data_IF_962865135594
#
_entry.id   IF_962865135594
#
_cell.length_a   1.000
_cell.length_b   1.000
_cell.length_c   1.000
_cell.angle_alpha   90.00
_cell.angle_beta   90.00
_cell.angle_gamma   90.00
#
_symmetry.space_group_name_H-M   'P 1'
#
loop_
_entity.id
_entity.type
_entity.pdbx_description
1 polymer ?
#
# COMPACT_ATOMS: atom_id res chain seq x y z
N UNK A 1 -11.24 13.42 -41.24
CA UNK A 1 -10.86 14.57 -41.04
C UNK A 1 -11.20 15.34 -39.61
N UNK A 2 -10.94 15.38 -38.41
CA UNK A 2 -10.61 16.04 -37.38
C UNK A 2 -9.85 15.79 -36.51
N UNK A 3 -8.85 16.76 -36.56
CA UNK A 3 -7.56 16.82 -35.55
C UNK A 3 -8.18 17.11 -34.26
N UNK A 4 -7.54 16.65 -33.45
CA UNK A 4 -7.98 17.48 -32.27
C UNK A 4 -5.64 18.05 -31.68
N UNK A 5 -5.22 18.49 -31.94
CA UNK A 5 -4.32 19.60 -31.28
C UNK A 5 -3.89 19.01 -29.98
N UNK A 6 -2.79 18.54 -29.98
CA UNK A 6 -2.24 18.75 -28.48
C UNK A 6 -1.29 19.89 -28.50
N UNK A 7 -1.97 20.84 -27.06
CA UNK A 7 -1.12 21.79 -26.61
C UNK A 7 -0.34 21.30 -25.27
N UNK A 8 0.71 21.02 -25.20
CA UNK A 8 1.51 21.96 -25.51
C UNK A 8 2.62 22.21 -24.26
N UNK A 9 4.00 21.87 -23.85
CA UNK A 9 4.55 21.19 -23.13
C UNK A 9 5.17 23.10 -21.85
N UNK A 10 4.27 23.03 -20.95
CA UNK A 10 4.75 24.42 -20.18
C UNK A 10 4.69 24.00 -18.40
N UNK A 11 4.78 22.12 -18.25
CA UNK A 11 4.92 21.88 -16.85
C UNK A 11 6.17 21.54 -16.35
N UNK A 12 7.13 21.95 -16.90
CA UNK A 12 8.53 21.24 -16.98
C UNK A 12 9.09 22.63 -16.00
N UNK A 13 8.70 24.02 -16.32
CA UNK A 13 9.11 24.91 -15.70
C UNK A 13 8.86 25.65 -14.29
N UNK A 14 7.08 25.10 -13.88
CA UNK A 14 7.38 25.16 -12.58
C UNK A 14 7.55 24.06 -11.67
N UNK A 15 8.08 23.17 -12.26
CA UNK A 15 8.87 22.12 -10.96
C UNK A 15 9.60 22.49 -10.50
N UNK A 16 10.57 23.25 -11.40
CA UNK A 16 11.92 23.96 -10.87
C UNK A 16 11.62 24.87 -9.94
N UNK A 17 11.11 25.79 -10.52
CA UNK A 17 10.49 26.63 -9.84
C UNK A 17 10.09 26.25 -8.41
N UNK A 18 8.98 24.95 -8.37
CA UNK A 18 8.62 24.54 -6.70
C UNK A 18 9.72 24.50 -5.83
N UNK A 19 10.64 23.67 -6.43
CA UNK A 19 11.61 23.13 -5.60
C UNK A 19 12.89 24.09 -4.76
N UNK A 20 13.05 25.10 -6.31
CA UNK A 20 13.85 26.68 -5.75
C UNK A 20 12.99 27.30 -4.67
N UNK A 21 11.80 27.10 -5.14
CA UNK A 21 11.12 28.23 -4.17
C UNK A 21 10.82 27.14 -2.90
N UNK A 22 11.04 26.43 -2.54
CA UNK A 22 11.01 24.98 -1.25
C UNK A 22 12.45 25.46 -0.21
N UNK A 23 13.41 25.76 -1.48
CA UNK A 23 14.79 25.53 -1.13
C UNK A 23 14.69 27.33 -0.61
N UNK A 24 14.29 27.95 -1.30
CA UNK A 24 14.73 29.29 -1.09
C UNK A 24 14.15 29.66 -0.06
N UNK A 25 12.69 29.37 0.32
CA UNK A 25 11.56 29.16 1.59
C UNK A 25 12.46 28.89 2.85
N UNK A 26 12.82 27.68 2.92
CA UNK A 26 14.08 27.50 3.96
C UNK A 26 15.16 28.74 4.25
N UNK A 27 15.91 28.76 2.87
CA UNK A 27 16.97 29.98 2.66
C UNK A 27 16.58 31.50 3.56
N UNK A 28 15.55 31.85 3.27
CA UNK A 28 14.98 33.20 3.70
C UNK A 28 14.41 33.42 4.84
N UNK A 29 13.87 32.27 5.50
CA UNK A 29 13.62 32.11 6.93
C UNK A 29 14.95 32.20 7.93
N UNK A 30 16.28 31.89 7.50
CA UNK A 30 17.13 32.28 7.87
C UNK A 30 17.96 33.54 8.01
N UNK A 31 17.35 34.58 7.46
CA UNK A 31 17.77 35.95 6.79
C UNK A 31 17.59 36.76 6.75
N UNK A 32 15.75 37.27 7.13
CA UNK A 32 15.53 38.46 7.90
C UNK A 32 14.21 38.00 8.45
N UNK A 33 14.52 38.74 9.51
CA UNK A 33 13.71 39.22 11.05
C UNK A 33 12.15 39.03 10.48
N UNK A 34 11.36 38.13 9.81
CA UNK A 34 10.06 38.15 9.12
C UNK A 34 9.63 37.44 10.28
N UNK A 35 8.50 38.57 11.40
CA UNK A 35 7.74 38.18 12.53
C UNK A 35 8.03 36.69 12.80
N UNK A 36 8.25 35.97 13.79
CA UNK A 36 8.36 34.65 14.40
C UNK A 36 6.98 33.71 13.71
N UNK A 37 6.90 33.30 12.49
CA UNK A 37 5.70 32.32 12.06
C UNK A 37 5.33 31.74 13.45
N UNK A 38 3.97 31.28 14.17
CA UNK A 38 3.97 31.19 15.08
C UNK A 38 4.31 29.14 14.46
N UNK A 39 5.56 28.81 14.32
CA UNK A 39 5.68 27.31 14.23
C UNK A 39 5.36 26.77 15.43
N UNK A 40 4.38 26.01 15.52
CA UNK A 40 4.39 24.70 16.90
C UNK A 40 4.46 23.29 16.28
N UNK A 41 5.25 22.55 17.05
CA UNK A 41 4.50 21.07 17.30
C UNK A 41 3.22 20.79 17.27
N UNK A 42 3.04 19.86 16.47
CA UNK A 42 1.41 19.21 16.69
C UNK A 42 1.22 17.96 16.66
N UNK A 43 0.62 17.42 18.05
CA UNK A 43 -0.14 15.82 18.10
C UNK A 43 -0.74 15.36 17.21
N UNK A 44 -0.46 14.80 15.91
CA UNK A 44 -1.59 14.29 15.09
C UNK A 44 -1.86 12.94 15.06
N UNK A 45 -3.44 12.51 14.94
CA UNK A 45 -3.99 10.74 14.66
C UNK A 45 -3.93 11.02 13.32
N UNK A 46 -3.34 9.54 13.09
CA UNK A 46 -3.62 9.50 11.50
C UNK A 46 -4.50 8.23 11.32
N UNK A 47 -5.70 8.40 11.23
CA UNK A 47 -6.39 6.72 11.06
C UNK A 47 -5.99 6.12 9.91
N UNK A 48 -5.58 5.18 10.21
CA UNK A 48 -5.00 4.20 8.69
C UNK A 48 -3.82 3.75 8.49
N UNK A 49 -3.37 2.87 8.51
CA UNK A 49 -2.10 2.05 8.43
C UNK A 49 -1.88 1.85 7.25
N UNK A 50 -2.18 2.32 6.06
CA UNK A 50 -1.77 1.60 4.91
C UNK A 50 -0.99 2.95 3.96
N UNK A 51 -0.71 2.97 2.85
CA UNK A 51 0.30 3.16 1.94
C UNK A 51 0.13 4.66 1.91
N UNK A 52 -0.69 5.05 2.05
CA UNK A 52 -1.51 6.46 1.96
C UNK A 52 -0.98 7.03 3.36
N UNK A 53 -1.27 6.56 4.49
CA UNK A 53 -1.28 6.47 5.68
C UNK A 53 -0.16 6.63 5.83
N UNK A 54 0.91 5.92 5.84
CA UNK A 54 2.54 5.96 6.02
C UNK A 54 3.09 6.99 5.03
N UNK A 55 2.83 7.28 4.00
CA UNK A 55 3.38 8.19 3.42
C UNK A 55 2.70 9.42 4.22
N UNK A 56 1.75 9.96 4.65
CA UNK A 56 1.49 11.13 5.15
C UNK A 56 2.51 11.01 6.51
N UNK A 57 2.35 9.99 7.24
CA UNK A 57 3.11 10.09 8.24
C UNK A 57 4.90 10.45 8.35
N UNK A 58 4.97 9.80 7.37
CA UNK A 58 6.44 10.42 6.99
C UNK A 58 6.82 11.51 6.47
N UNK A 59 5.77 12.68 6.13
CA UNK A 59 5.59 13.73 5.83
C UNK A 59 5.81 14.53 6.84
N UNK A 60 4.92 14.62 7.96
CA UNK A 60 4.27 15.01 9.03
C UNK A 60 5.77 14.85 10.17
N UNK A 61 6.26 13.87 10.29
CA UNK A 61 7.39 13.56 11.09
C UNK A 61 8.18 14.50 11.02
N UNK A 62 8.53 14.55 9.62
CA UNK A 62 9.57 15.11 8.79
C UNK A 62 9.26 16.61 9.07
N UNK A 63 8.46 17.19 9.23
CA UNK A 63 7.73 18.43 9.39
C UNK A 63 8.25 19.11 10.76
N UNK A 64 8.08 18.02 11.70
CA UNK A 64 8.43 18.11 13.20
C UNK A 64 7.19 18.30 14.40
N UNK A 65 6.71 17.15 13.65
CA UNK A 65 5.36 16.91 14.22
C UNK A 65 5.43 15.39 15.12
N UNK A 66 4.40 15.46 16.16
CA UNK A 66 4.27 14.00 16.69
C UNK A 66 3.36 13.36 15.97
N UNK A 67 3.63 12.21 15.78
CA UNK A 67 2.55 11.18 14.82
C UNK A 67 1.96 10.45 15.55
N UNK A 68 0.56 9.82 15.76
CA UNK A 68 -0.20 8.50 15.87
C UNK A 68 -0.57 7.71 14.91
N UNK A 69 -0.05 7.13 14.60
CA UNK A 69 -0.68 5.65 13.68
C UNK A 69 -1.97 4.64 14.24
N UNK A 70 -3.20 5.03 13.99
CA UNK A 70 -4.41 3.90 14.08
C UNK A 70 -5.10 2.90 12.87
N UNK A 71 -4.68 1.81 13.46
CA UNK A 71 -4.91 0.61 12.11
C UNK A 71 -5.87 0.04 12.44
N UNK A 72 -7.10 -0.40 11.52
CA UNK A 72 -8.22 -0.97 12.00
C UNK A 72 -7.62 -2.64 12.25
N UNK A 73 -6.63 -2.92 11.50
CA UNK A 73 -6.11 -3.87 11.71
C UNK A 73 -5.07 -4.86 12.89
N UNK A 74 -4.93 -6.22 13.11
CA UNK A 74 -4.13 -6.59 13.89
C UNK A 74 -2.79 -6.58 13.89
N UNK A 75 -2.60 -6.60 12.69
CA UNK A 75 -1.24 -6.84 11.94
C UNK A 75 -1.08 -5.85 10.83
N UNK A 76 0.13 -4.72 10.93
CA UNK A 76 0.14 -3.75 9.78
C UNK A 76 0.77 -4.49 8.94
N UNK A 77 -0.25 -5.23 7.84
CA UNK A 77 0.30 -5.46 6.78
C UNK A 77 -0.36 -5.39 5.29
N UNK A 78 0.47 -5.44 4.02
CA UNK A 78 -0.88 -5.54 3.15
C UNK A 78 -0.67 -6.83 2.47
N UNK A 79 -1.95 -7.13 1.78
CA UNK A 79 -2.16 -8.00 0.87
C UNK A 79 -2.59 -7.56 -0.73
N UNK A 80 -1.83 -7.69 -1.31
CA UNK A 80 -1.88 -7.74 -2.53
C UNK A 80 -0.83 -8.06 -3.65
N UNK A 81 -0.99 -8.03 -5.24
CA UNK A 81 0.02 -8.13 -6.60
C UNK A 81 0.72 -7.11 -6.44
N UNK A 82 1.35 -6.89 -7.11
CA UNK A 82 2.17 -5.80 -7.77
C UNK A 82 1.53 -4.05 -7.33
N UNK A 83 2.39 -3.05 -7.31
CA UNK A 83 1.84 -1.58 -7.62
C UNK A 83 2.45 -1.06 -8.25
N UNK A 84 2.04 -0.34 -9.37
CA UNK A 84 2.90 1.06 -10.56
C UNK A 84 3.13 2.07 -9.77
N UNK A 85 4.63 2.37 -9.67
CA UNK A 85 5.32 3.53 -9.16
C UNK A 85 5.98 4.09 -9.99
N UNK A 86 4.88 5.04 -10.80
CA UNK A 86 5.72 6.19 -11.53
C UNK A 86 6.39 7.47 -11.09
N UNK A 87 6.85 8.25 -12.25
CA UNK A 87 7.61 9.21 -11.44
C UNK A 87 7.72 10.21 -10.67
N UNK A 88 6.32 10.42 -10.98
CA UNK A 88 5.90 11.44 -9.82
C UNK A 88 5.20 10.58 -8.49
N UNK A 89 5.27 9.58 -8.61
CA UNK A 89 5.18 8.29 -7.16
C UNK A 89 6.66 8.40 -6.76
N UNK A 90 7.73 8.06 -7.71
CA UNK A 90 8.84 7.38 -7.38
C UNK A 90 10.18 8.76 -6.69
N UNK A 91 9.29 10.27 -6.91
CA UNK A 91 9.40 11.26 -7.12
C UNK A 91 9.29 11.19 -5.06
N UNK A 92 7.86 11.45 -4.86
CA UNK A 92 7.74 11.32 -3.55
C UNK A 92 8.52 10.76 -2.49
N UNK A 93 9.12 9.36 -2.77
CA UNK A 93 9.29 8.20 -2.37
C UNK A 93 11.17 8.56 -1.57
N UNK A 94 11.60 9.43 -3.07
CA UNK A 94 13.31 10.19 -2.59
C UNK A 94 12.86 11.58 -1.65
N UNK A 95 11.50 12.04 -1.95
CA UNK A 95 11.75 13.29 -1.49
C UNK A 95 11.58 12.88 0.34
N UNK A 96 10.74 11.97 0.82
CA UNK A 96 10.35 10.98 1.73
C UNK A 96 11.68 10.64 2.38
N UNK A 97 12.57 10.52 1.71
CA UNK A 97 13.92 9.59 1.95
C UNK A 97 14.02 8.47 2.81
N UNK A 98 12.84 7.85 1.71
CA UNK A 98 12.37 5.78 2.33
C UNK A 98 13.45 5.33 1.18
N UNK A 99 14.07 5.01 2.34
CA UNK A 99 14.97 3.48 1.37
C UNK A 99 14.75 3.03 0.24
N UNK A 100 14.42 3.24 -1.11
CA UNK A 100 13.82 2.59 -1.94
C UNK A 100 14.59 1.00 -2.25
N UNK A 101 15.55 0.57 -1.90
CA UNK A 101 16.52 -0.76 -1.96
C UNK A 101 15.21 -1.71 -1.20
N UNK A 102 14.79 -1.38 0.07
CA UNK A 102 14.08 -2.29 0.91
C UNK A 102 12.56 -2.25 -0.16
N UNK A 103 12.19 -1.70 -0.78
CA UNK A 103 11.34 -2.29 -1.57
C UNK A 103 11.36 -3.06 -2.57
N UNK A 104 12.14 -3.34 -3.14
CA UNK A 104 12.81 -4.42 -4.46
C UNK A 104 11.94 -4.64 -5.39
N UNK A 105 11.90 -3.07 -5.66
CA UNK A 105 11.22 -2.58 -6.76
C UNK A 105 11.90 -3.50 -8.30
N UNK A 106 11.07 -3.55 -9.16
CA UNK A 106 11.74 -4.28 -10.80
C UNK A 106 11.59 -2.66 -11.30
N UNK A 107 12.32 -2.68 -12.19
CA UNK A 107 12.32 -1.26 -13.07
C UNK A 107 11.37 -1.93 -14.16
N UNK A 108 10.61 -0.72 -14.81
CA UNK A 108 9.81 -1.09 -15.89
C UNK A 108 10.97 -0.68 -17.08
N UNK A 109 10.66 -1.75 -18.19
CA UNK A 109 11.60 -1.17 -19.39
C UNK A 109 10.92 -1.05 -20.40
N UNK A 110 9.63 -2.20 -20.45
CA UNK A 110 8.50 -2.15 -21.45
C UNK A 110 7.26 -2.31 -21.22
N UNK A 111 6.38 -1.50 -21.74
CA UNK A 111 4.75 -1.60 -21.63
C UNK A 111 4.20 -2.42 -23.14
N UNK A 112 3.83 -3.51 -22.92
CA UNK A 112 3.61 -4.39 -24.34
C UNK A 112 2.35 -4.62 -24.05
N UNK A 113 1.14 -3.92 -25.14
CA UNK A 113 0.32 -4.25 -25.56
C UNK A 113 -0.10 -5.92 -25.95
N UNK A 114 -0.81 -6.84 -25.89
CA UNK A 114 -0.72 -8.23 -26.41
C UNK A 114 -2.25 -8.58 -27.15
N UNK A 115 -2.35 -9.34 -28.35
CA UNK A 115 -3.31 -9.70 -28.84
C UNK A 115 -3.95 -10.75 -27.72
N UNK A 116 -5.07 -10.76 -27.53
CA UNK A 116 -5.54 -11.42 -26.12
C UNK A 116 -5.77 -12.86 -26.37
N UNK A 117 -5.56 -13.47 -28.20
CA UNK A 117 -6.41 -14.69 -28.32
C UNK A 117 -4.75 -15.23 -28.90
N UNK A 118 -4.12 -14.61 -29.68
CA UNK A 118 -2.64 -14.89 -29.82
C UNK A 118 -1.45 -14.88 -29.50
N UNK A 119 -1.51 -14.00 -28.71
CA UNK A 119 -0.14 -13.34 -27.53
C UNK A 119 0.70 -12.80 -28.33
N UNK A 120 0.59 -12.45 -29.31
CA UNK A 120 1.33 -11.15 -29.99
C UNK A 120 1.22 -10.02 -29.90
N UNK A 121 2.87 -9.45 -29.81
CA UNK A 121 2.99 -8.05 -29.84
C UNK A 121 1.88 -7.33 -30.41
N UNK A 122 0.44 -6.40 -29.98
CA UNK A 122 -0.27 -5.34 -30.88
C UNK A 122 0.69 -3.92 -30.83
N UNK A 123 1.42 -3.50 -29.91
CA UNK A 123 2.41 -2.36 -29.18
C UNK A 123 3.28 -2.73 -28.12
N UNK A 124 3.99 -1.85 -28.78
CA UNK A 124 5.42 -1.92 -27.77
C UNK A 124 5.78 -0.32 -27.26
N UNK A 125 5.63 -0.07 -26.22
CA UNK A 125 5.95 1.15 -25.77
C UNK A 125 7.76 1.07 -24.87
N UNK A 126 8.56 1.69 -25.84
CA UNK A 126 9.63 1.54 -25.07
C UNK A 126 9.99 2.42 -23.74
N UNK A 127 10.73 2.49 -22.70
CA UNK A 127 10.61 3.16 -21.64
C UNK A 127 12.27 3.19 -20.93
N UNK A 128 12.89 2.83 -21.91
CA UNK A 128 14.73 3.56 -22.17
C UNK A 128 14.94 4.90 -21.48
N UNK A 129 14.48 5.55 -22.16
CA UNK A 129 14.51 7.07 -21.64
C UNK A 129 13.82 7.43 -21.02
N UNK A 130 12.74 6.71 -19.85
CA UNK A 130 11.92 7.17 -19.18
C UNK A 130 12.41 8.22 -17.63
N UNK A 131 13.58 7.91 -17.56
CA UNK A 131 14.26 8.49 -16.25
C UNK A 131 14.93 9.59 -16.61
N UNK A 132 15.51 9.48 -17.80
CA UNK A 132 16.08 10.96 -18.32
C UNK A 132 14.92 12.32 -18.62
N UNK A 133 13.73 11.75 -19.03
CA UNK A 133 12.66 12.25 -19.72
C UNK A 133 11.86 13.01 -18.18
N UNK A 134 12.07 12.35 -17.10
CA UNK A 134 10.70 12.21 -15.75
C UNK A 134 11.69 12.51 -14.81
N UNK A 135 13.04 12.56 -14.83
CA UNK A 135 13.83 12.41 -13.74
C UNK A 135 14.27 11.79 -12.68
N UNK A 136 12.68 10.42 -12.85
CA UNK A 136 12.91 9.08 -11.94
C UNK A 136 12.42 7.78 -12.68
N UNK A 137 12.83 6.88 -12.08
CA UNK A 137 12.79 5.52 -12.46
C UNK A 137 10.78 4.87 -12.00
N UNK A 138 10.45 4.23 -13.45
CA UNK A 138 9.48 3.87 -13.32
C UNK A 138 9.78 2.26 -12.23
N UNK A 139 9.21 2.20 -11.53
CA UNK A 139 9.04 1.15 -10.18
C UNK A 139 8.00 0.26 -10.70
N UNK A 140 7.97 -1.06 -10.39
CA UNK A 140 6.88 -2.04 -10.10
C UNK A 140 7.20 -2.41 -8.89
N UNK A 141 6.84 -2.11 -7.84
CA UNK A 141 6.39 -3.02 -6.60
C UNK A 141 5.82 -4.28 -6.22
N UNK A 142 5.98 -5.05 -5.29
CA UNK A 142 5.35 -5.49 -4.41
C UNK A 142 4.78 -4.74 -3.52
N UNK A 143 3.30 -4.97 -3.51
CA UNK A 143 2.68 -3.87 -2.48
C UNK A 143 2.67 -4.17 -0.70
N UNK A 144 3.51 -5.49 -0.35
CA UNK A 144 4.20 -5.62 0.98
C UNK A 144 5.28 -5.14 1.05
N UNK A 145 6.04 -5.34 0.45
CA UNK A 145 7.10 -4.80 0.26
C UNK A 145 7.16 -2.60 0.23
N UNK A 146 6.52 -2.69 -0.78
CA UNK A 146 6.52 -1.16 -0.44
C UNK A 146 5.78 -0.49 0.69
N UNK A 147 4.42 -1.23 1.39
CA UNK A 147 3.99 -1.10 2.59
C UNK A 147 5.58 -0.63 3.31
N UNK A 148 5.96 -2.41 3.32
CA UNK A 148 7.14 -2.25 4.79
C UNK A 148 8.02 -1.29 4.66
N UNK A 149 8.13 -1.05 3.17
CA UNK A 149 9.56 -0.09 3.37
C UNK A 149 8.92 1.11 3.68
N UNK A 150 7.88 1.68 3.16
CA UNK A 150 7.71 2.84 4.17
C UNK A 150 7.13 2.78 5.25
N UNK A 151 6.44 2.02 6.56
CA UNK A 151 6.27 1.34 7.50
C UNK A 151 7.75 1.76 8.43
N UNK A 152 9.10 1.35 7.87
CA UNK A 152 10.52 1.29 8.34
C UNK A 152 10.71 2.48 7.99
N UNK A 153 10.58 3.50 7.14
CA UNK A 153 10.54 5.01 7.41
C UNK A 153 9.87 5.45 8.45
N UNK A 154 8.62 5.56 8.29
CA UNK A 154 7.41 6.30 9.16
C UNK A 154 7.71 5.76 10.79
N UNK A 155 8.47 4.72 11.03
CA UNK A 155 8.48 4.20 13.06
C UNK A 155 9.65 3.76 13.08
N UNK A 156 10.68 3.99 12.28
CA UNK A 156 11.99 3.80 11.97
C UNK A 156 13.06 5.23 12.91
N UNK A 157 14.41 5.51 12.54
CA UNK A 157 15.13 6.01 13.07
C UNK A 157 15.16 7.09 11.14
N UNK A 158 15.08 8.46 11.83
CA UNK A 158 15.02 9.03 10.24
C UNK A 158 15.07 10.71 11.03
N UNK A 159 14.56 11.63 10.02
CA UNK A 159 14.27 13.20 9.66
C UNK A 159 12.99 13.21 11.13
N UNK A 160 12.60 13.66 12.55
CA UNK A 160 12.15 13.77 13.16
C UNK A 160 11.54 12.22 13.66
N UNK A 161 10.68 12.83 15.32
CA UNK A 161 10.51 11.69 15.68
C UNK A 161 9.90 10.68 15.10
N UNK A 162 9.84 9.05 15.78
CA UNK A 162 9.28 7.99 15.17
C UNK A 162 8.06 8.01 15.73
N UNK A 163 7.11 7.79 14.52
CA UNK A 163 5.63 8.04 14.92
C UNK A 163 5.31 6.48 15.45
N UNK A 164 4.57 6.27 16.72
CA UNK A 164 3.93 5.30 17.55
C UNK A 164 2.76 4.73 16.55
N UNK A 165 2.41 3.52 16.51
CA UNK A 165 1.64 2.54 15.74
C UNK A 165 0.67 2.00 16.76
N UNK A 166 -0.64 2.31 16.67
CA UNK A 166 -1.45 1.55 17.20
C UNK A 166 -2.33 0.59 16.67
N UNK A 167 -2.46 -0.79 16.42
CA UNK A 167 -3.06 -1.98 15.93
C UNK A 167 -4.25 -2.15 16.44
N UNK A 168 -5.60 -2.57 15.92
CA UNK A 168 -6.77 -3.25 16.54
C UNK A 168 -7.85 -1.86 16.85
N UNK A 169 -7.14 -0.76 15.97
CA UNK A 169 -7.93 0.78 16.58
C UNK A 169 -9.03 1.06 15.88
N UNK A 170 -9.81 0.59 15.07
CA UNK A 170 -11.32 0.97 14.34
C UNK A 170 -11.35 2.12 14.56
N UNK A 171 -11.74 3.22 14.12
CA UNK A 171 -12.15 4.76 14.32
C UNK A 171 -14.02 3.67 14.04
N UNK A 172 -14.38 4.85 14.98
CA UNK A 172 -16.20 4.68 14.80
C UNK A 172 -16.81 6.09 15.26
N UNK A 173 -16.01 6.91 15.68
CA UNK A 173 -16.05 8.26 16.13
C UNK A 173 -15.23 9.37 15.78
N UNK A 174 -15.62 10.69 15.69
CA UNK A 174 -14.83 11.77 15.57
C UNK A 174 -15.09 12.76 16.34
N UNK A 175 -14.60 13.71 17.39
CA UNK A 175 -15.06 14.98 17.61
C UNK A 175 -14.24 15.89 17.01
N UNK A 176 -14.55 16.96 15.96
CA UNK A 176 -13.48 17.77 15.80
C UNK A 176 -13.56 18.70 16.64
N UNK A 177 -14.11 19.76 17.45
CA UNK A 177 -14.31 20.16 18.53
C UNK A 177 -13.20 20.02 19.38
N UNK A 178 -12.94 18.90 19.88
CA UNK A 178 -12.01 18.43 21.10
C UNK A 178 -11.05 17.50 20.51
N UNK A 179 -10.78 17.40 19.23
CA UNK A 179 -10.09 16.35 18.33
C UNK A 179 -10.19 14.85 19.39
N UNK A 180 -11.17 14.43 19.84
CA UNK A 180 -10.95 13.41 20.47
C UNK A 180 -11.46 12.21 18.91
N UNK A 181 -10.56 10.72 18.95
CA UNK A 181 -10.86 9.81 18.08
C UNK A 181 -11.44 8.66 19.21
N UNK A 182 -13.15 8.19 19.29
CA UNK A 182 -13.18 6.76 19.52
C UNK A 182 -13.03 5.63 18.87
N UNK A 183 -13.08 4.41 19.07
CA UNK A 183 -12.58 3.31 18.70
C UNK A 183 -13.15 2.15 18.95
N UNK A 184 -13.58 1.34 17.79
CA UNK A 184 -14.36 0.23 18.30
C UNK A 184 -13.78 -0.88 19.62
N UNK A 185 -12.80 -0.77 19.62
CA UNK A 185 -12.14 -1.72 21.06
C UNK A 185 -12.01 -0.37 22.95
N UNK A 186 -13.18 0.16 22.39
CA UNK A 186 -13.58 1.09 23.53
C UNK A 186 -12.25 2.17 24.05
N UNK A 187 -11.67 2.31 23.27
CA UNK A 187 -10.00 3.26 23.75
C UNK A 187 -10.58 4.40 22.78
N UNK A 188 -9.85 5.32 23.44
CA UNK A 188 -10.04 6.77 22.98
C UNK A 188 -8.69 7.49 22.81
N UNK A 189 -8.61 8.65 21.68
CA UNK A 189 -7.09 9.44 21.54
C UNK A 189 -7.72 10.61 21.51
N UNK A 190 -6.85 11.44 21.52
CA UNK A 190 -6.84 13.03 21.73
C UNK A 190 -5.82 13.63 20.83
N UNK A 191 -5.96 14.58 20.05
CA UNK A 191 -5.20 14.94 19.14
C UNK A 191 -5.12 16.62 18.39
N UNK A 192 -4.50 17.38 18.00
CA UNK A 192 -4.41 18.30 17.51
C UNK A 192 -5.26 18.85 16.26
N UNK A 193 -4.45 17.57 15.51
CA UNK A 193 -5.43 17.62 14.41
C UNK A 193 -5.56 15.65 14.30
N UNK A 194 -6.46 15.58 13.11
CA UNK A 194 -6.93 14.12 12.89
C UNK A 194 -6.74 14.05 11.03
N UNK A 195 -6.31 12.87 10.92
CA UNK A 195 -6.40 13.15 9.59
C UNK A 195 -6.73 12.13 8.70
N UNK A 196 -7.92 11.60 8.30
CA UNK A 196 -8.39 10.19 7.57
C UNK A 196 -7.82 9.89 6.48
N UNK A 197 -6.88 8.46 6.77
CA UNK A 197 -6.51 8.09 5.30
C UNK A 197 -6.48 6.44 5.84
N UNK A 198 -8.07 6.18 5.96
CA UNK A 198 -8.45 4.73 6.33
C UNK A 198 -9.92 4.08 4.72
N UNK A 199 -9.14 4.75 3.48
CA UNK A 199 -8.74 3.84 2.38
C UNK A 199 -10.64 3.84 1.87
N UNK A 200 -10.90 3.35 0.72
CA UNK A 200 -12.14 3.62 -0.08
C UNK A 200 -13.46 3.57 0.98
N UNK A 201 -13.39 2.25 1.67
CA UNK A 201 -14.48 2.33 3.02
C UNK A 201 -14.32 3.51 4.05
N UNK A 202 -13.95 4.32 3.70
CA UNK A 202 -13.55 5.84 5.14
C UNK A 202 -14.68 5.45 5.74
N UNK A 203 -14.20 5.90 7.41
CA UNK A 203 -15.00 5.81 8.29
C UNK A 203 -15.16 7.43 8.43
N UNK A 204 -14.10 8.06 9.08
CA UNK A 204 -13.11 9.67 8.77
C UNK A 204 -14.42 10.17 7.75
N UNK A 205 -14.81 9.67 6.68
CA UNK A 205 -15.26 10.58 5.50
C UNK A 205 -16.88 10.26 5.96
N UNK A 206 -16.92 9.23 6.48
CA UNK A 206 -18.83 9.72 6.40
C UNK A 206 -19.11 10.15 7.67
N UNK A 207 -18.56 10.04 8.64
CA UNK A 207 -18.28 11.12 10.01
C UNK A 207 -17.97 12.63 9.61
N UNK A 208 -17.49 13.16 8.69
CA UNK A 208 -17.39 14.30 8.22
C UNK A 208 -18.86 14.33 7.26
N UNK A 209 -19.94 13.66 7.15
CA UNK A 209 -21.12 13.91 6.32
C UNK A 209 -20.89 13.64 4.86
N UNK A 210 -19.36 13.56 4.05
CA UNK A 210 -19.42 12.95 3.23
C UNK A 210 -19.64 11.81 2.38
N UNK A 211 -21.20 11.87 1.82
CA UNK A 211 -21.83 10.77 1.38
C UNK A 211 -21.30 10.64 -0.38
N UNK A 212 -20.75 9.64 -0.60
CA UNK A 212 -20.85 8.52 -2.38
C UNK A 212 -21.06 8.05 -2.05
N UNK A 213 -22.11 7.77 -3.65
CA UNK A 213 -22.73 6.82 -4.04
C UNK A 213 -21.75 5.56 -4.75
N UNK A 214 -21.42 4.64 -4.26
CA UNK A 214 -20.15 3.67 -4.72
C UNK A 214 -21.16 2.62 -5.80
N UNK A 215 -19.96 2.86 -7.38
CA UNK A 215 -21.08 2.23 -8.36
C UNK A 215 -20.36 0.97 -8.88
N UNK A 216 -20.73 -0.32 -8.98
CA UNK A 216 -19.77 -1.00 -9.46
C UNK A 216 -19.59 -1.37 -10.64
N UNK A 217 -18.16 -1.22 -11.02
CA UNK A 217 -18.03 -1.60 -12.07
C UNK A 217 -18.70 -2.92 -13.18
N UNK A 218 -18.87 -2.39 -14.43
CA UNK A 218 -18.86 -3.82 -15.43
C UNK A 218 -17.93 -5.15 -15.18
N UNK A 219 -16.68 -4.68 -14.84
CA UNK A 219 -15.45 -5.80 -14.71
C UNK A 219 -14.94 -5.66 -13.49
N UNK A 220 -14.52 -7.12 -13.56
CA UNK A 220 -13.67 -6.82 -11.89
C UNK A 220 -12.18 -7.70 -12.42
N UNK A 221 -11.59 -7.55 -11.59
CA UNK A 221 -9.92 -8.05 -12.13
C UNK A 221 -9.40 -8.68 -11.04
N UNK A 222 -9.05 -10.05 -11.48
CA UNK A 222 -8.19 -11.09 -10.49
C UNK A 222 -6.86 -10.91 -10.54
N UNK A 223 -6.45 -10.51 -9.29
CA UNK A 223 -4.74 -10.69 -8.69
C UNK A 223 -4.04 -11.74 -8.58
N UNK A 224 -3.19 -12.24 -8.60
CA UNK A 224 -2.26 -13.45 -8.02
C UNK A 224 -0.57 -12.99 -8.08
N UNK A 225 0.13 -12.95 -7.27
CA UNK A 225 1.46 -13.30 -7.51
C UNK A 225 1.41 -15.03 -8.03
N UNK A 226 2.90 -15.03 -8.58
CA UNK A 226 2.98 -16.34 -9.26
C UNK A 226 4.32 -16.01 -8.89
N UNK A 227 5.04 -17.35 -8.40
CA UNK A 227 6.15 -17.85 -8.44
C UNK A 227 7.02 -18.63 -9.88
N UNK A 228 8.38 -17.86 -10.33
CA UNK A 228 8.46 -18.32 -11.39
C UNK A 228 9.06 -19.72 -11.82
N UNK A 229 9.43 -20.23 -10.39
CA UNK A 229 9.57 -21.80 -9.81
C UNK A 229 8.67 -22.54 -10.19
N UNK A 230 7.18 -22.01 -9.75
CA UNK A 230 6.15 -22.76 -9.89
C UNK A 230 5.80 -22.65 -11.17
N UNK A 231 5.56 -21.80 -11.57
CA UNK A 231 5.01 -21.88 -12.94
C UNK A 231 6.10 -22.61 -14.16
N UNK A 232 6.96 -22.67 -13.97
CA UNK A 232 8.71 -23.92 -14.32
C UNK A 232 7.75 -25.09 -14.33
N UNK A 233 7.97 -25.15 -12.96
CA UNK A 233 7.80 -26.46 -12.40
C UNK A 233 6.50 -27.28 -12.92
N UNK A 234 5.12 -26.34 -13.37
CA UNK A 234 3.88 -26.91 -13.96
C UNK A 234 3.83 -26.47 -15.41
N UNK A 235 5.00 -26.85 -16.24
CA UNK A 235 5.40 -26.56 -17.55
C UNK A 235 4.88 -25.12 -18.02
N UNK A 236 4.75 -24.59 -17.28
CA UNK A 236 4.71 -22.81 -18.15
C UNK A 236 5.71 -22.22 -18.48
N UNK A 237 5.66 -21.22 -19.27
CA UNK A 237 6.55 -20.34 -19.75
C UNK A 237 7.29 -19.67 -18.89
N UNK A 238 8.60 -19.65 -18.63
CA UNK A 238 9.64 -19.02 -17.62
C UNK A 238 9.26 -17.71 -18.62
N UNK A 239 8.67 -16.86 -17.81
CA UNK A 239 8.37 -15.22 -18.02
C UNK A 239 9.42 -14.23 -17.32
N UNK A 240 10.51 -14.69 -16.32
CA UNK A 240 11.65 -13.94 -16.46
C UNK A 240 12.57 -14.14 -17.56
N UNK A 241 12.60 -15.55 -18.82
CA UNK A 241 14.06 -15.49 -19.47
C UNK A 241 13.66 -14.62 -20.97
N UNK A 242 14.74 -13.84 -20.91
CA UNK A 242 14.59 -12.80 -21.93
C UNK A 242 14.14 -13.21 -23.31
N UNK A 243 14.30 -14.53 -23.47
CA UNK A 243 13.66 -14.70 -25.01
C UNK A 243 12.19 -14.91 -24.74
N UNK A 244 11.81 -14.82 -23.84
CA UNK A 244 10.08 -15.30 -23.90
C UNK A 244 9.45 -13.76 -23.69
N UNK A 245 10.20 -12.89 -23.51
CA UNK A 245 9.55 -11.49 -23.39
C UNK A 245 9.09 -11.14 -25.01
N UNK A 246 9.59 -11.89 -25.68
CA UNK A 246 9.22 -11.39 -26.69
C UNK A 246 7.44 -12.42 -27.38
N UNK A 247 7.02 -13.53 -27.56
CA UNK A 247 6.15 -14.47 -27.44
C UNK A 247 5.48 -14.93 -26.03
N UNK A 248 4.44 -14.69 -25.26
CA UNK A 248 3.56 -14.61 -24.42
C UNK A 248 2.94 -15.72 -24.71
N UNK A 249 2.50 -17.10 -23.92
CA UNK A 249 0.95 -17.66 -24.01
C UNK A 249 0.17 -17.24 -24.77
N UNK A 250 -0.81 -16.83 -25.79
CA UNK A 250 -2.76 -16.55 -25.97
C UNK A 250 -3.10 -17.09 -25.04
N UNK A 251 -4.54 -16.74 -25.26
CA UNK A 251 -5.51 -17.19 -24.25
C UNK A 251 -5.48 -18.57 -23.41
N UNK A 252 -5.15 -19.44 -24.10
CA UNK A 252 -4.99 -21.11 -24.09
C UNK A 252 -4.05 -21.03 -23.04
N UNK A 253 -3.03 -20.49 -23.06
CA UNK A 253 -2.08 -20.32 -22.34
C UNK A 253 -1.88 -19.56 -20.99
N UNK A 254 -2.79 -18.29 -21.11
CA UNK A 254 -3.14 -17.71 -20.50
C UNK A 254 -4.19 -18.18 -19.06
N UNK A 255 -5.11 -18.78 -19.71
CA UNK A 255 -6.33 -19.95 -19.09
C UNK A 255 -5.37 -21.36 -18.29
N UNK A 256 -4.84 -21.62 -19.39
CA UNK A 256 -3.80 -23.14 -18.19
C UNK A 256 -3.32 -22.19 -17.11
N UNK A 257 -2.17 -20.89 -16.87
CA UNK A 257 -1.55 -20.16 -15.98
C UNK A 257 -2.88 -20.19 -14.80
N UNK A 258 -4.07 -19.74 -15.34
CA UNK A 258 -5.10 -19.99 -14.21
C UNK A 258 -5.75 -20.75 -13.99
N UNK A 259 -5.90 -22.11 -14.97
CA UNK A 259 -6.44 -23.00 -13.58
C UNK A 259 -5.71 -23.86 -13.16
N UNK A 260 -4.41 -23.90 -13.54
CA UNK A 260 -3.64 -25.32 -12.58
C UNK A 260 -2.77 -24.19 -11.82
N UNK A 261 -2.22 -22.90 -11.51
CA UNK A 261 -1.65 -22.28 -10.59
C UNK A 261 -3.09 -21.47 -9.57
N UNK A 262 -3.60 -20.58 -10.14
CA UNK A 262 -4.38 -19.38 -9.77
C UNK A 262 -5.53 -20.21 -9.29
N UNK A 263 -6.53 -21.18 -9.63
CA UNK A 263 -7.44 -21.40 -9.42
C UNK A 263 -8.38 -21.79 -8.11
N UNK A 264 -7.01 -22.95 -7.73
CA UNK A 264 -6.62 -23.07 -6.68
C UNK A 264 -6.46 -22.57 -5.38
N UNK A 265 -5.84 -21.50 -5.46
CA UNK A 265 -5.62 -19.86 -4.53
C UNK A 265 -6.24 -19.49 -4.45
N UNK A 266 -7.63 -18.82 -5.68
CA UNK A 266 -8.52 -17.85 -5.65
C UNK A 266 -9.57 -18.30 -5.33
N UNK A 267 -10.01 -19.39 -5.33
CA UNK A 267 -10.80 -20.72 -4.52
C UNK A 267 -11.18 -20.48 -3.32
N UNK A 268 -9.39 -20.67 -2.73
CA UNK A 268 -9.72 -20.97 -0.77
C UNK A 268 -9.46 -19.48 -0.48
N UNK A 269 -9.38 -18.33 -1.38
CA UNK A 269 -9.47 -17.08 -0.83
C UNK A 269 -11.02 -16.61 -0.90
N UNK A 270 -11.88 -16.91 -2.30
CA UNK A 270 -13.17 -16.39 -2.65
C UNK A 270 -13.76 -17.16 -1.49
N UNK A 271 -13.59 -18.85 -0.80
CA UNK A 271 -14.05 -19.44 0.40
C UNK A 271 -13.76 -18.94 1.69
N UNK A 272 -12.58 -18.76 1.86
CA UNK A 272 -12.71 -17.90 3.06
C UNK A 272 -13.29 -16.72 2.76
N UNK A 273 -13.04 -15.60 1.98
CA UNK A 273 -14.16 -14.57 1.78
C UNK A 273 -15.38 -14.45 2.15
N UNK A 274 -16.22 -15.95 1.87
CA UNK A 274 -17.33 -15.76 1.91
C UNK A 274 -17.88 -16.12 2.89
N UNK A 275 -17.22 -17.31 3.87
CA UNK A 275 -17.52 -17.68 5.25
C UNK A 275 -16.92 -16.49 6.33
N UNK A 276 -16.22 -15.86 5.88
CA UNK A 276 -15.97 -13.99 6.40
C UNK A 276 -17.16 -13.31 6.81
N UNK A 277 -18.16 -13.54 5.63
CA UNK A 277 -19.16 -12.55 5.78
C UNK A 277 -20.29 -13.00 6.91
N UNK A 278 -19.99 -14.03 7.32
CA UNK A 278 -20.99 -14.97 8.37
C UNK A 278 -20.01 -14.95 9.73
N UNK A 279 -19.23 -15.09 9.77
CA UNK A 279 -18.09 -15.06 10.73
C UNK A 279 -16.82 -14.63 10.56
N UNK A 280 -16.60 -13.37 11.38
CA UNK A 280 -15.17 -12.37 11.22
C UNK A 280 -13.69 -13.11 11.89
N UNK A 281 -14.05 -14.31 12.05
CA UNK A 281 -12.95 -15.07 12.47
C UNK A 281 -12.11 -15.45 11.38
N UNK A 282 -13.49 -16.00 10.03
CA UNK A 282 -13.43 -16.60 8.93
C UNK A 282 -12.05 -15.55 8.20
N UNK A 283 -11.81 -14.41 8.32
CA UNK A 283 -11.57 -13.27 7.72
C UNK A 283 -9.94 -13.28 7.89
N UNK A 284 -8.98 -13.26 6.31
CA UNK A 284 -7.69 -13.39 6.56
C UNK A 284 -7.22 -12.50 7.71
N UNK A 285 -6.23 -12.47 8.29
CA UNK A 285 -5.80 -11.99 9.16
C UNK A 285 -6.33 -12.32 11.00
N UNK A 286 -7.77 -12.41 10.77
CA UNK A 286 -8.14 -12.60 12.19
C UNK A 286 -8.21 -13.69 12.18
N UNK A 287 -8.26 -14.89 11.45
CA UNK A 287 -8.22 -16.27 11.43
C UNK A 287 -7.02 -17.11 12.03
N UNK A 288 -6.05 -16.08 12.55
CA UNK A 288 -4.41 -16.57 13.11
C UNK A 288 -4.85 -15.83 14.82
N UNK A 289 -5.92 -15.16 15.00
CA UNK A 289 -5.86 -14.72 16.61
C UNK A 289 -6.82 -15.34 17.56
N UNK A 290 -5.83 -17.17 17.46
CA UNK A 290 -6.90 -18.06 18.37
C UNK A 290 -6.60 -17.89 19.67
N UNK A 291 -6.28 -17.16 20.20
CA UNK A 291 -6.04 -16.55 21.48
C UNK A 291 -6.95 -15.66 22.27
N UNK A 292 -7.73 -15.30 21.29
CA UNK A 292 -9.14 -14.38 21.68
C UNK A 292 -10.41 -15.50 22.09
N UNK A 293 -10.88 -14.35 23.19
CA UNK A 293 -12.01 -15.60 23.59
C UNK A 293 -13.37 -16.12 22.64
N UNK A 294 -13.73 -15.36 21.81
CA UNK A 294 -14.48 -15.34 20.83
C UNK A 294 -14.20 -15.82 19.51
N UNK A 295 -12.56 -16.55 19.60
CA UNK A 295 -12.48 -17.06 18.23
C UNK A 295 -13.23 -18.36 18.34
N UNK A 296 -13.56 -18.85 17.24
CA UNK A 296 -13.83 -20.02 16.40
C UNK A 296 -14.21 -19.72 15.06
N UNK A 297 -13.67 -21.08 14.32
CA UNK A 297 -13.76 -20.77 12.63
C UNK A 297 -14.32 -22.55 12.90
N UNK A 298 -15.47 -22.83 11.43
CA UNK A 298 -15.67 -23.78 11.27
C UNK A 298 -14.91 -25.03 10.98
N UNK A 299 -13.91 -24.64 10.50
CA UNK A 299 -12.96 -25.65 10.59
C UNK A 299 -11.31 -25.23 10.54
N UNK A 300 -10.79 -25.94 11.79
CA UNK A 300 -9.72 -25.42 11.70
C UNK A 300 -8.84 -25.36 10.75
N UNK A 301 -8.80 -26.90 9.76
CA UNK A 301 -7.91 -26.79 8.87
C UNK A 301 -8.17 -26.50 7.42
N UNK A 302 -9.17 -26.04 7.37
CA UNK A 302 -9.43 -25.22 6.28
C UNK A 302 -9.58 -23.94 6.39
N UNK A 303 -9.11 -22.64 7.74
CA UNK A 303 -8.76 -21.85 7.58
C UNK A 303 -7.96 -21.42 6.85
N UNK A 304 -8.42 -20.12 6.05
CA UNK A 304 -6.99 -19.25 5.37
C UNK A 304 -6.08 -18.36 6.26
N UNK A 305 -5.40 -19.12 6.95
CA UNK A 305 -4.11 -17.90 7.28
C UNK A 305 -3.61 -16.73 7.22
N UNK A 306 -3.11 -15.67 7.40
CA UNK A 306 -2.13 -14.37 6.81
C UNK A 306 -1.25 -15.34 6.78
N UNK A 307 -0.34 -16.35 7.68
CA UNK A 307 1.04 -16.79 7.25
C UNK A 307 0.80 -17.84 5.92
N UNK A 308 -0.21 -18.14 5.59
CA UNK A 308 -0.54 -19.33 4.30
C UNK A 308 -0.71 -18.15 3.00
N UNK A 309 -1.61 -16.73 3.41
CA UNK A 309 -1.41 -15.96 2.32
C UNK A 309 0.16 -15.96 2.06
N UNK A 310 0.79 -15.12 3.29
CA UNK A 310 2.41 -14.76 3.37
C UNK A 310 3.37 -15.78 2.43
N UNK A 311 3.15 -17.23 2.98
CA UNK A 311 4.01 -18.14 2.84
C UNK A 311 3.92 -18.61 1.44
N UNK A 312 3.17 -18.69 0.16
CA UNK A 312 2.84 -18.23 -0.88
C UNK A 312 3.17 -16.80 -1.68
N UNK A 313 3.73 -16.07 -0.69
CA UNK A 313 4.88 -14.70 -1.77
C UNK A 313 6.12 -14.45 -0.69
N UNK A 314 7.29 -15.14 -1.17
CA UNK A 314 8.49 -15.15 -0.35
C UNK A 314 8.95 -13.75 -0.07
N UNK A 315 8.47 -13.89 1.90
CA UNK A 315 8.77 -12.85 2.55
C UNK A 315 9.90 -13.53 3.11
N UNK A 316 10.93 -13.91 2.38
CA UNK A 316 12.11 -14.49 3.00
C UNK A 316 12.60 -13.61 3.95
N UNK A 317 12.26 -12.82 4.84
CA UNK A 317 12.80 -12.13 5.93
C UNK A 317 12.52 -11.20 6.96
N UNK A 318 11.31 -11.84 7.31
CA UNK A 318 10.26 -10.99 8.66
C UNK A 318 10.06 -11.90 9.31
N UNK A 319 10.31 -13.46 9.37
CA UNK A 319 9.87 -13.96 10.37
C UNK A 319 10.91 -14.44 11.48
N UNK A 320 11.92 -13.84 11.39
CA UNK A 320 12.86 -14.35 11.86
C UNK A 320 13.23 -13.44 13.68
N UNK A 321 12.30 -12.94 14.04
CA UNK A 321 12.57 -11.76 14.67
C UNK A 321 10.77 -11.70 15.08
N UNK A 322 9.88 -12.54 15.25
CA UNK A 322 8.55 -12.36 15.99
C UNK A 322 8.08 -13.61 16.55
N UNK A 323 9.42 -14.62 17.16
CA UNK A 323 9.00 -15.61 18.27
C UNK A 323 9.48 -15.72 19.48
N UNK A 324 9.63 -14.56 20.04
CA UNK A 324 9.78 -13.68 21.08
C UNK A 324 9.44 -12.54 21.84
N UNK A 325 7.81 -12.24 21.63
CA UNK A 325 7.58 -11.02 22.19
C UNK A 325 6.16 -11.64 23.05
N UNK A 326 5.86 -12.53 23.74
CA UNK A 326 4.45 -12.06 24.48
C UNK A 326 3.69 -11.06 24.45
N UNK A 327 2.41 -10.78 23.86
CA UNK A 327 1.46 -9.91 24.62
C UNK A 327 0.76 -10.64 24.90
N UNK A 328 0.70 -10.59 26.21
CA UNK A 328 -0.82 -10.99 26.84
C UNK A 328 -1.91 -9.88 26.82
N UNK A 329 -3.05 -10.49 25.72
CA UNK A 329 -4.12 -10.02 25.56
C UNK A 329 -4.89 -10.14 27.26
N UNK A 330 -5.43 -9.28 27.98
CA UNK A 330 -6.32 -9.34 29.24
C UNK A 330 -7.71 -9.34 28.46
N UNK A 331 -8.62 -9.91 28.29
CA UNK A 331 -10.15 -9.63 28.06
C UNK A 331 -10.57 -8.95 28.96
N UNK A 332 -11.47 -7.72 28.97
CA UNK A 332 -12.50 -7.13 29.93
C UNK A 332 -13.88 -7.59 29.76
N UNK A 333 -13.62 -9.07 30.55
CA UNK A 333 -14.82 -9.90 31.28
C UNK A 333 -15.47 -10.73 30.47
#
# INVERSE_FOLDING_TARGET
>A
MRRTLFVGAKEAMESDICAKTWKAFRKRLCGRQLLATSWRQLDIGVVGGGIGGMATVIALRRAGHRVSIYEQADLVGEVGASISCAANGTRWLHELGVDLKKGDGVVLRKLISRDWETGEPLSVYDLGDYEERWGYVHYMFQRQRMHSMLKDAALGDGEGLPAKLFVNHKCKGISASTGAIEFENSSSATHDLIIGADGIGSTVRSLLSIHTKKRPAETSCLHANVLTKDAVAAGLTDFKAKEHQKVLPGRRGRIAVYETIRLPRVTKVQAAATKAGYNINERIGFSSNTEVPNYSVMDEKAKLTIEEMMRISPISTVVTGLTSRQLRYVPPY
#
